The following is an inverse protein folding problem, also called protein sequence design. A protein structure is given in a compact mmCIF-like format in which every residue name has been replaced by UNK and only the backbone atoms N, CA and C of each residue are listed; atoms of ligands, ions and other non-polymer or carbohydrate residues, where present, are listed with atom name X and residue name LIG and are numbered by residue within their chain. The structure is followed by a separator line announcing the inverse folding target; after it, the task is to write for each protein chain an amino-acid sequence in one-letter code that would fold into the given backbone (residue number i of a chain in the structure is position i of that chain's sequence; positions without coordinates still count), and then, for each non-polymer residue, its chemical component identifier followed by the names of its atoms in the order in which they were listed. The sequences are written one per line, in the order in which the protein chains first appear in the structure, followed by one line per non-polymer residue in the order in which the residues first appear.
data_IF_418108300789
#
_entry.id   IF_418108300789
#
_cell.length_a   1.000
_cell.length_b   1.000
_cell.length_c   1.000
_cell.angle_alpha   90.00
_cell.angle_beta   90.00
_cell.angle_gamma   90.00
#
_symmetry.space_group_name_H-M   'P 1'
#
loop_
_entity.id
_entity.type
_entity.pdbx_description
1 polymer ?
#
# COMPACT_ATOMS: atom_id res chain seq x y z
N UNK A 1 51.84 -35.19 9.69
CA UNK A 1 50.93 -34.30 9.53
C UNK A 1 49.45 -35.43 9.08
N UNK A 2 48.81 -35.88 10.45
CA UNK A 2 48.64 -35.24 11.52
C UNK A 2 47.59 -35.99 12.56
N UNK A 3 47.76 -36.77 13.55
CA UNK A 3 46.95 -38.22 14.17
C UNK A 3 45.86 -37.78 14.58
N UNK A 4 45.24 -36.43 14.90
CA UNK A 4 44.65 -35.66 15.75
C UNK A 4 43.30 -34.93 14.07
N UNK A 5 43.68 -35.00 13.46
CA UNK A 5 43.20 -34.17 12.52
C UNK A 5 41.61 -34.71 12.40
N UNK A 6 40.86 -36.21 12.56
CA UNK A 6 39.93 -36.78 12.77
C UNK A 6 39.42 -35.96 13.83
N UNK A 7 39.89 -36.03 14.92
CA UNK A 7 39.41 -35.66 16.18
C UNK A 7 39.10 -34.26 16.16
N UNK A 8 39.59 -33.53 15.69
CA UNK A 8 39.71 -31.79 15.86
C UNK A 8 38.54 -31.95 14.60
N UNK A 9 38.24 -32.36 13.49
CA UNK A 9 37.26 -32.26 12.50
C UNK A 9 35.98 -32.77 13.08
N UNK A 10 36.18 -33.57 13.81
CA UNK A 10 34.64 -34.35 14.77
C UNK A 10 34.55 -33.20 15.94
N UNK A 11 35.09 -32.47 16.42
CA UNK A 11 34.99 -31.48 17.55
C UNK A 11 34.39 -30.42 16.90
N UNK A 12 34.83 -29.93 15.99
CA UNK A 12 34.55 -28.54 14.71
C UNK A 12 33.46 -28.79 14.02
N UNK A 13 32.80 -30.23 14.36
CA UNK A 13 31.47 -30.52 13.52
C UNK A 13 31.70 -30.34 11.69
N UNK A 14 32.97 -30.92 11.43
CA UNK A 14 33.42 -30.74 9.85
C UNK A 14 32.80 -32.26 9.41
N UNK A 15 32.80 -33.12 10.12
CA UNK A 15 32.93 -34.74 9.96
C UNK A 15 31.88 -34.80 11.02
N UNK A 16 31.05 -35.79 10.59
CA UNK A 16 30.21 -36.93 12.08
C UNK A 16 30.94 -37.76 12.59
N UNK A 17 30.12 -38.32 13.51
CA UNK A 17 30.82 -39.52 14.15
C UNK A 17 31.50 -41.02 13.22
N UNK A 18 30.88 -40.75 12.09
CA UNK A 18 31.30 -42.17 11.09
C UNK A 18 31.90 -41.13 9.86
N UNK A 19 32.78 -40.46 10.37
CA UNK A 19 33.90 -39.42 9.27
C UNK A 19 32.97 -39.18 8.22
N UNK A 20 31.97 -38.85 7.67
CA UNK A 20 31.43 -38.32 6.86
C UNK A 20 31.40 -36.67 6.72
N UNK A 21 32.03 -35.90 5.71
CA UNK A 21 30.91 -34.59 5.92
C UNK A 21 30.15 -34.43 6.30
N UNK A 22 29.81 -32.77 7.23
CA UNK A 22 28.34 -32.30 7.58
C UNK A 22 27.96 -31.70 6.56
N UNK A 23 27.34 -31.66 5.42
CA UNK A 23 26.94 -30.45 4.30
C UNK A 23 25.95 -29.65 4.85
N UNK A 24 25.24 -29.20 6.27
CA UNK A 24 24.66 -28.62 6.57
C UNK A 24 25.37 -27.76 7.95
N UNK A 25 24.17 -27.49 8.76
CA UNK A 25 24.51 -26.91 10.23
C UNK A 25 24.92 -28.16 10.85
N UNK A 26 25.74 -28.13 11.58
CA UNK A 26 25.89 -29.33 12.66
C UNK A 26 24.76 -29.76 13.64
N UNK A 27 24.77 -31.27 13.55
CA UNK A 27 23.31 -31.31 14.03
C UNK A 27 23.10 -30.78 15.74
N UNK A 28 24.24 -31.05 16.18
CA UNK A 28 24.34 -30.64 17.74
C UNK A 28 23.73 -28.79 17.99
N UNK A 29 23.70 -27.89 16.85
CA UNK A 29 23.33 -26.92 16.59
C UNK A 29 21.73 -26.41 15.88
N UNK A 30 21.62 -27.69 15.27
CA UNK A 30 20.34 -27.78 14.15
C UNK A 30 19.64 -28.23 15.79
N UNK A 31 19.66 -29.41 16.70
CA UNK A 31 19.00 -29.83 17.50
C UNK A 31 19.24 -29.28 19.10
N UNK A 32 19.81 -28.15 19.25
CA UNK A 32 20.58 -27.45 20.69
C UNK A 32 19.24 -26.30 20.95
N UNK A 33 19.62 -25.49 21.91
CA UNK A 33 18.81 -25.33 23.34
C UNK A 33 18.72 -23.87 22.08
N UNK A 34 17.38 -22.53 22.18
CA UNK A 34 17.56 -21.68 22.04
C UNK A 34 18.47 -20.54 21.74
N UNK A 35 19.38 -20.79 22.89
CA UNK A 35 21.00 -19.86 22.55
C UNK A 35 21.88 -20.26 21.29
N UNK A 36 21.80 -21.91 21.06
CA UNK A 36 22.37 -22.34 19.69
C UNK A 36 21.71 -21.35 18.60
N UNK A 37 20.30 -21.53 18.27
CA UNK A 37 19.62 -20.89 16.99
C UNK A 37 20.22 -19.80 16.74
N UNK A 38 19.66 -19.00 18.45
CA UNK A 38 20.27 -17.39 18.02
C UNK A 38 21.77 -17.05 17.39
N UNK A 39 22.95 -17.95 17.87
CA UNK A 39 23.88 -17.98 17.52
C UNK A 39 24.43 -18.67 16.42
N UNK A 40 23.60 -19.58 15.74
CA UNK A 40 23.72 -19.94 14.18
C UNK A 40 23.37 -18.54 13.35
N UNK A 41 22.18 -18.11 13.59
CA UNK A 41 21.81 -16.71 12.55
C UNK A 41 22.74 -15.97 13.26
N UNK A 42 23.43 -15.67 14.08
CA UNK A 42 24.13 -14.17 14.09
C UNK A 42 25.44 -14.70 13.57
N UNK A 43 26.36 -16.04 14.00
CA UNK A 43 26.84 -16.27 12.61
C UNK A 43 26.74 -15.97 11.56
N UNK A 44 25.59 -16.51 11.01
CA UNK A 44 25.35 -16.09 9.24
C UNK A 44 25.09 -15.03 8.93
N UNK A 45 24.39 -14.41 9.93
CA UNK A 45 24.11 -12.86 9.46
C UNK A 45 25.64 -12.16 9.11
N UNK A 46 26.54 -12.36 10.17
CA UNK A 46 27.67 -11.84 10.03
C UNK A 46 29.14 -12.02 8.88
N UNK A 47 28.56 -13.48 8.59
CA UNK A 47 29.11 -14.30 7.91
C UNK A 47 29.20 -13.79 6.33
N UNK A 48 27.45 -13.95 5.57
CA UNK A 48 27.17 -13.81 4.52
C UNK A 48 25.68 -13.33 4.93
N UNK A 49 25.14 -12.46 5.68
CA UNK A 49 24.16 -11.28 6.13
C UNK A 49 23.91 -10.49 5.13
N UNK A 50 22.71 -10.05 4.91
CA UNK A 50 22.55 -8.58 4.40
C UNK A 50 20.75 -7.99 4.56
N UNK A 51 21.02 -6.90 4.98
CA UNK A 51 19.82 -6.40 5.43
C UNK A 51 19.61 -4.77 4.61
N UNK A 52 18.73 -5.04 3.64
CA UNK A 52 18.23 -3.70 3.00
C UNK A 52 17.54 -2.91 3.73
N UNK A 53 17.26 -1.90 3.17
CA UNK A 53 16.51 -0.49 3.75
C UNK A 53 14.66 -0.67 3.48
N UNK A 54 14.48 -0.63 4.64
CA UNK A 54 13.39 -0.87 4.36
C UNK A 54 12.47 0.14 3.67
N UNK A 55 10.90 -0.90 3.43
CA UNK A 55 10.29 0.09 1.97
C UNK A 55 9.81 -1.29 0.87
N UNK A 56 9.64 -1.00 -0.10
CA UNK A 56 8.80 -1.84 -0.99
C UNK A 56 9.07 -3.42 -1.06
N UNK A 57 10.59 -3.53 -0.89
CA UNK A 57 11.71 -4.61 -1.21
C UNK A 57 12.85 -4.84 0.09
N UNK A 58 12.01 -4.88 1.52
CA UNK A 58 12.15 -4.81 2.53
C UNK A 58 12.97 -6.21 2.16
N UNK A 59 14.56 -6.48 2.99
CA UNK A 59 14.69 -8.32 2.85
C UNK A 59 15.79 -7.98 3.96
N UNK A 60 15.99 -9.20 4.42
CA UNK A 60 17.15 -10.17 5.55
C UNK A 60 17.25 -11.37 5.05
N UNK A 61 18.59 -11.32 4.01
CA UNK A 61 18.72 -12.02 3.53
C UNK A 61 20.07 -12.96 4.11
N UNK A 62 20.09 -14.47 3.76
CA UNK A 62 21.33 -14.95 4.50
C UNK A 62 21.82 -15.60 2.91
N UNK A 63 23.37 -15.60 2.42
CA UNK A 63 23.97 -16.69 1.15
C UNK A 63 24.15 -17.92 1.97
N UNK A 64 23.76 -18.98 1.30
CA UNK A 64 24.38 -20.29 2.12
C UNK A 64 25.01 -21.18 1.21
N UNK A 65 25.85 -21.88 2.24
CA UNK A 65 26.74 -22.80 0.85
C UNK A 65 26.04 -23.86 0.22
N UNK A 66 25.12 -24.00 0.55
CA UNK A 66 24.30 -24.95 -0.02
C UNK A 66 22.36 -25.39 0.51
N UNK A 67 21.94 -26.14 -0.08
CA UNK A 67 20.50 -26.01 0.60
C UNK A 67 20.70 -26.99 1.68
N UNK A 68 21.24 -27.61 2.35
CA UNK A 68 21.36 -28.30 3.39
C UNK A 68 21.15 -26.87 5.12
N UNK A 69 22.53 -26.42 4.63
CA UNK A 69 22.62 -24.98 5.53
C UNK A 69 21.52 -24.12 5.08
N UNK A 70 20.64 -23.86 4.09
CA UNK A 70 19.68 -23.06 4.00
C UNK A 70 18.69 -23.48 4.86
N UNK A 71 18.40 -24.98 4.12
CA UNK A 71 17.08 -25.38 5.21
C UNK A 71 17.05 -25.66 6.79
N UNK A 72 18.30 -25.88 7.25
CA UNK A 72 19.01 -26.09 8.40
C UNK A 72 18.29 -24.51 9.23
N UNK A 73 18.82 -23.80 8.50
CA UNK A 73 18.66 -22.20 9.03
C UNK A 73 17.39 -21.80 9.55
N UNK A 74 17.07 -21.82 7.84
CA UNK A 74 15.09 -21.63 8.33
C UNK A 74 14.16 -22.67 8.97
N UNK A 75 14.68 -23.81 9.37
CA UNK A 75 14.34 -24.48 10.85
C UNK A 75 14.46 -23.81 12.25
N UNK A 76 15.92 -23.41 12.11
CA UNK A 76 16.40 -22.62 13.47
C UNK A 76 15.56 -21.17 13.52
N UNK A 77 15.43 -20.64 12.33
CA UNK A 77 14.79 -19.09 12.67
C UNK A 77 12.72 -19.28 13.15
N UNK A 78 12.35 -20.94 12.85
CA UNK A 78 11.24 -20.64 13.21
C UNK A 78 11.43 -21.49 14.42
N UNK A 79 12.33 -22.22 15.01
CA UNK A 79 12.36 -22.04 16.36
C UNK A 79 12.56 -20.61 17.55
N UNK A 80 13.11 -19.74 16.76
CA UNK A 80 12.95 -18.63 17.48
C UNK A 80 11.19 -17.55 17.08
N UNK A 81 10.49 -17.96 16.56
CA UNK A 81 9.08 -17.67 16.19
C UNK A 81 9.09 -16.95 14.79
N UNK A 82 10.50 -16.69 13.79
CA UNK A 82 10.16 -16.03 12.72
C UNK A 82 10.43 -17.05 11.53
N UNK A 83 9.58 -16.56 10.77
CA UNK A 83 9.32 -17.06 9.20
C UNK A 83 9.94 -16.69 8.17
N UNK A 84 11.21 -17.61 7.88
CA UNK A 84 12.15 -17.53 6.77
C UNK A 84 11.63 -18.55 5.55
N UNK A 85 12.40 -18.00 4.75
CA UNK A 85 12.01 -19.20 3.28
C UNK A 85 13.67 -19.13 2.88
N UNK A 86 13.97 -20.49 2.48
CA UNK A 86 14.77 -20.95 1.35
C UNK A 86 14.78 -20.70 0.25
N UNK A 87 15.42 -20.07 -0.48
CA UNK A 87 15.29 -20.09 -1.85
C UNK A 87 16.61 -20.26 -2.80
N UNK A 88 16.65 -20.54 -4.22
CA UNK A 88 17.85 -21.11 -5.09
C UNK A 88 17.82 -19.33 -5.58
N UNK A 89 18.57 -18.88 -5.89
CA UNK A 89 19.21 -17.46 -7.08
C UNK A 89 19.95 -17.84 -8.15
N UNK A 90 19.68 -17.65 -9.30
CA UNK A 90 21.57 -18.28 -10.24
C UNK A 90 22.16 -19.05 -9.46
N UNK A 91 21.70 -20.36 -9.13
CA UNK A 91 22.56 -21.54 -8.20
C UNK A 91 22.84 -21.26 -7.18
N UNK A 92 22.83 -20.31 -6.76
CA UNK A 92 23.13 -19.75 -5.28
C UNK A 92 21.75 -19.74 -3.88
N UNK A 93 22.19 -20.99 -3.14
CA UNK A 93 21.23 -20.98 -2.17
C UNK A 93 20.93 -20.05 -0.86
N UNK A 94 20.00 -19.33 -0.49
CA UNK A 94 19.44 -18.10 0.15
C UNK A 94 18.27 -18.46 0.95
N UNK A 95 18.55 -17.77 2.22
CA UNK A 95 17.46 -17.89 3.45
C UNK A 95 16.98 -16.08 3.28
N UNK A 96 15.43 -16.16 2.75
CA UNK A 96 15.30 -14.85 2.90
C UNK A 96 14.05 -14.03 3.79
N UNK A 97 13.91 -13.28 4.53
CA UNK A 97 12.88 -12.57 5.35
C UNK A 97 12.41 -11.44 4.51
N UNK A 98 11.27 -11.31 4.23
CA UNK A 98 10.98 -10.43 4.13
C UNK A 98 9.31 -9.51 4.93
N UNK A 99 9.06 -9.97 5.62
CA UNK A 99 8.17 -9.39 6.71
C UNK A 99 8.84 -8.74 7.80
N UNK A 100 8.44 -7.67 7.64
CA UNK A 100 8.87 -6.64 8.54
C UNK A 100 9.06 -6.57 9.95
N UNK A 101 7.92 -7.23 10.40
CA UNK A 101 8.00 -7.56 11.93
C UNK A 101 9.08 -8.78 12.54
N UNK A 102 8.88 -9.57 11.46
CA UNK A 102 9.66 -10.94 11.38
C UNK A 102 11.12 -10.48 10.92
N UNK A 103 11.69 -9.42 10.49
CA UNK A 103 12.87 -8.92 10.44
C UNK A 103 13.53 -8.04 11.92
N UNK A 104 12.54 -7.28 12.34
CA UNK A 104 12.72 -6.74 13.56
C UNK A 104 12.93 -7.52 14.96
N UNK A 105 12.34 -8.75 14.90
CA UNK A 105 12.09 -9.70 15.67
C UNK A 105 13.38 -10.17 15.62
N UNK A 106 13.85 -10.82 14.61
CA UNK A 106 15.01 -11.14 14.35
C UNK A 106 16.39 -10.67 14.71
N UNK A 107 16.05 -9.27 14.48
CA UNK A 107 17.75 -8.20 14.77
C UNK A 107 17.37 -8.16 16.01
N UNK A 108 16.48 -8.46 16.82
CA UNK A 108 16.25 -8.20 18.16
C UNK A 108 17.13 -9.67 18.74
N UNK A 109 16.86 -10.53 18.48
CA UNK A 109 17.27 -12.26 18.68
C UNK A 109 18.79 -12.11 18.50
N UNK A 110 19.27 -11.70 17.30
CA UNK A 110 20.67 -11.03 17.01
C UNK A 110 21.56 -10.69 18.10
N UNK A 111 20.46 -9.63 18.93
CA UNK A 111 21.22 -8.54 19.58
C UNK A 111 21.68 -7.09 19.04
N UNK A 112 21.17 -6.93 17.77
CA UNK A 112 21.31 -6.02 16.94
C UNK A 112 20.58 -4.93 17.42
N UNK A 113 20.71 -4.00 18.98
CA UNK A 113 19.95 -2.88 19.21
C UNK A 113 19.73 -1.74 18.15
N UNK A 114 20.96 -1.52 18.20
CA UNK A 114 21.37 -0.02 17.46
C UNK A 114 20.46 0.24 16.06
N UNK A 115 20.95 -1.67 15.60
CA UNK A 115 20.64 -1.71 14.20
C UNK A 115 19.00 -1.85 14.24
N UNK A 116 18.55 -2.16 14.84
CA UNK A 116 16.50 -2.66 14.75
C UNK A 116 16.59 -1.58 15.40
N UNK A 117 16.62 -0.43 15.91
CA UNK A 117 16.02 0.85 16.22
C UNK A 117 16.30 2.02 15.45
N UNK A 118 17.29 2.18 14.43
CA UNK A 118 17.70 2.63 13.24
C UNK A 118 16.74 2.19 11.88
N UNK A 119 16.56 0.79 12.12
CA UNK A 119 15.56 0.51 11.19
C UNK A 119 14.38 0.83 11.30
N UNK A 120 13.50 0.59 12.26
CA UNK A 120 12.18 0.68 12.43
C UNK A 120 12.45 1.94 12.23
N UNK A 121 13.25 2.85 13.18
CA UNK A 121 13.05 4.89 12.78
C UNK A 121 12.98 5.13 11.32
N UNK A 122 13.34 4.46 10.36
CA UNK A 122 13.51 4.30 8.99
C UNK A 122 11.95 3.89 8.26
N UNK A 123 11.82 2.71 8.55
CA UNK A 123 10.10 1.86 8.17
C UNK A 123 9.14 2.79 8.67
N UNK A 124 8.95 3.30 9.59
CA UNK A 124 7.84 4.80 10.11
C UNK A 124 7.77 5.38 9.75
N UNK A 125 9.22 6.53 8.97
CA UNK A 125 8.99 7.62 8.82
C UNK A 125 8.82 7.19 7.17
N UNK A 126 8.79 5.91 6.31
CA UNK A 126 8.30 5.72 5.01
C UNK A 126 6.92 5.48 5.20
N UNK A 127 6.61 4.78 5.94
CA UNK A 127 5.12 4.04 6.19
C UNK A 127 4.22 5.24 6.42
N UNK A 128 4.42 6.78 6.88
CA UNK A 128 4.18 8.26 7.33
C UNK A 128 4.61 8.78 6.41
N UNK A 129 4.94 8.52 5.81
CA UNK A 129 5.23 9.25 4.08
C UNK A 129 4.37 8.53 3.05
N UNK A 130 3.60 7.61 3.04
CA UNK A 130 3.46 6.81 1.96
C UNK A 130 1.79 6.91 2.32
N UNK A 131 1.43 7.07 3.77
CA UNK A 131 0.49 7.12 4.02
C UNK A 131 -0.59 9.01 3.84
N UNK A 132 0.99 10.19 3.77
CA UNK A 132 1.06 11.35 3.48
C UNK A 132 0.54 11.57 2.09
N UNK A 133 1.25 10.82 1.12
CA UNK A 133 1.12 10.79 -0.10
C UNK A 133 -0.26 10.28 -0.30
N UNK A 134 -0.52 8.87 -0.44
CA UNK A 134 -2.12 8.40 -0.47
C UNK A 134 -3.11 9.96 0.46
N UNK A 135 -3.14 10.00 0.72
CA UNK A 135 -4.17 11.24 1.42
C UNK A 135 -4.44 12.29 0.29
N UNK A 136 -2.75 12.79 0.41
CA UNK A 136 -2.72 14.01 -0.59
C UNK A 136 -3.04 14.26 -2.17
N UNK A 137 -2.26 12.42 -2.41
CA UNK A 137 -3.14 12.07 -3.60
C UNK A 137 -4.80 11.96 -3.95
N UNK A 138 -5.69 11.75 -3.29
CA UNK A 138 -6.87 11.67 -2.72
C UNK A 138 -7.42 12.45 -3.11
N UNK A 139 -7.11 13.51 -2.05
CA UNK A 139 -7.83 14.76 -2.18
C UNK A 139 -7.56 15.38 -3.20
N UNK A 140 -6.39 15.86 -3.70
CA UNK A 140 -6.50 16.34 -5.60
C UNK A 140 -6.78 15.38 -6.61
N UNK A 141 -7.16 14.27 -6.51
CA UNK A 141 -8.10 13.50 -7.59
C UNK A 141 -9.78 13.59 -6.87
N UNK A 142 -9.60 13.85 -5.49
CA UNK A 142 -11.55 14.13 -5.54
C UNK A 142 -12.04 15.70 -5.68
N UNK A 143 -10.89 16.30 -5.62
CA UNK A 143 -10.91 17.91 -6.08
C UNK A 143 -11.13 18.32 -7.54
N UNK A 144 -10.16 17.75 -8.30
CA UNK A 144 -10.54 17.85 -9.62
C UNK A 144 -11.76 16.85 -10.15
N UNK A 145 -12.18 15.88 -9.83
CA UNK A 145 -13.53 15.30 -10.14
C UNK A 145 -14.71 16.00 -9.71
N UNK A 146 -14.36 16.74 -8.51
CA UNK A 146 -15.57 17.79 -7.88
C UNK A 146 -15.65 18.87 -8.82
N UNK A 147 -14.82 19.46 -9.03
CA UNK A 147 -14.62 20.70 -9.97
C UNK A 147 -15.21 20.38 -11.46
N UNK A 148 -14.63 19.59 -12.02
CA UNK A 148 -14.96 18.84 -13.45
C UNK A 148 -16.68 18.68 -13.50
N UNK A 149 -17.13 17.87 -12.31
CA UNK A 149 -18.40 17.80 -12.40
C UNK A 149 -19.33 19.38 -11.71
N UNK A 150 -18.92 19.77 -11.16
CA UNK A 150 -19.45 20.79 -10.96
C UNK A 150 -19.50 21.93 -12.19
N UNK A 151 -18.50 22.42 -13.37
CA UNK A 151 -18.36 22.99 -14.00
C UNK A 151 -19.68 22.60 -15.41
N UNK A 152 -19.64 20.84 -15.48
CA UNK A 152 -20.49 20.46 -15.97
C UNK A 152 -21.92 20.17 -15.70
N UNK A 153 -22.43 20.51 -14.89
CA UNK A 153 -23.66 20.52 -13.85
C UNK A 153 -23.73 21.91 -14.29
N UNK A 154 -22.84 22.94 -14.13
CA UNK A 154 -22.96 24.72 -13.80
C UNK A 154 -23.71 24.37 -15.79
N UNK A 155 -23.03 23.83 -16.72
CA UNK A 155 -23.37 24.00 -18.14
C UNK A 155 -25.23 23.46 -18.40
N UNK A 156 -24.82 22.18 -17.88
CA UNK A 156 -26.27 21.67 -18.15
C UNK A 156 -27.64 22.40 -17.80
N UNK A 157 -27.06 22.73 -16.32
CA UNK A 157 -28.29 23.82 -15.60
C UNK A 157 -28.64 25.02 -16.35
N UNK A 158 -27.79 25.70 -16.90
CA UNK A 158 -27.70 27.02 -18.10
C UNK A 158 -28.75 26.59 -18.78
N UNK A 159 -28.39 25.19 -19.90
CA UNK A 159 -29.16 24.99 -20.89
C UNK A 159 -30.55 24.37 -20.14
N UNK A 160 -30.91 24.15 -19.28
CA UNK A 160 -31.87 23.73 -18.65
C UNK A 160 -32.87 24.95 -18.67
N UNK A 161 -32.81 25.87 -18.11
CA UNK A 161 -32.86 26.99 -17.87
C UNK A 161 -33.48 27.53 -19.28
N UNK A 162 -33.08 27.44 -20.35
CA UNK A 162 -33.33 27.51 -21.35
C UNK A 162 -34.55 27.43 -22.42
N UNK A 163 -34.33 26.13 -21.46
CA UNK A 163 -35.22 24.78 -22.41
C UNK A 163 -36.51 24.61 -21.64
N UNK A 164 -36.69 25.39 -20.53
CA UNK A 164 -37.93 25.46 -19.55
C UNK A 164 -38.76 26.45 -19.55
N UNK A 165 -37.70 27.43 -19.33
CA UNK A 165 -38.21 28.64 -19.17
C UNK A 165 -39.32 28.86 -18.05
N UNK A 166 -40.30 29.63 -18.64
CA UNK A 166 -41.35 30.27 -17.24
C UNK A 166 -42.34 28.51 -16.92
N UNK A 167 -41.77 27.38 -17.10
CA UNK A 167 -42.74 26.20 -16.48
C UNK A 167 -41.92 25.64 -15.80
N UNK A 168 -40.73 26.14 -14.89
CA UNK A 168 -40.00 25.64 -14.16
C UNK A 168 -40.74 25.95 -12.73
N UNK A 169 -40.81 24.53 -11.58
CA UNK A 169 -40.90 25.08 -10.20
C UNK A 169 -40.05 26.00 -9.35
N UNK A 170 -40.52 26.64 -8.45
CA UNK A 170 -39.66 27.65 -7.79
C UNK A 170 -38.79 27.41 -7.62
N UNK A 171 -38.69 26.27 -6.48
CA UNK A 171 -38.20 25.48 -5.81
C UNK A 171 -36.89 24.89 -6.86
N UNK A 172 -36.74 24.96 -7.95
CA UNK A 172 -35.72 23.82 -9.22
C UNK A 172 -35.37 25.35 -9.58
N UNK A 173 -35.68 26.55 -10.01
CA UNK A 173 -35.58 27.32 -10.41
C UNK A 173 -34.58 28.05 -9.45
N UNK A 174 -34.49 28.64 -8.20
CA UNK A 174 -33.86 28.56 -7.13
C UNK A 174 -32.63 27.68 -7.21
N UNK A 175 -32.72 26.39 -7.20
CA UNK A 175 -30.96 25.57 -7.26
C UNK A 175 -31.00 25.63 -8.72
N UNK A 176 -31.46 25.85 -9.84
CA UNK A 176 -30.78 26.26 -10.92
C UNK A 176 -29.83 28.10 -10.99
N UNK A 177 -30.05 28.56 -10.40
CA UNK A 177 -29.76 30.07 -10.48
C UNK A 177 -28.56 30.04 -9.38
N UNK A 178 -28.47 29.26 -8.14
CA UNK A 178 -27.46 28.95 -7.38
C UNK A 178 -26.35 28.34 -8.16
N UNK A 179 -26.51 27.31 -8.61
CA UNK A 179 -25.68 26.71 -9.74
C UNK A 179 -24.45 26.95 -10.47
N UNK A 180 -25.84 28.08 -11.15
CA UNK A 180 -25.17 29.25 -12.75
C UNK A 180 -24.55 30.27 -11.83
N UNK A 181 -24.94 30.78 -10.74
CA UNK A 181 -24.03 32.15 -10.17
C UNK A 181 -22.82 31.55 -9.41
N UNK A 182 -22.83 30.06 -9.00
CA UNK A 182 -21.83 29.88 -8.23
C UNK A 182 -21.21 28.57 -8.56
N UNK A 183 -21.03 28.60 -10.15
CA UNK A 183 -20.90 27.46 -10.85
C UNK A 183 -19.31 26.76 -10.10
N UNK A 184 -18.46 27.29 -9.36
CA UNK A 184 -17.03 26.54 -8.75
C UNK A 184 -17.89 25.99 -7.68
N UNK A 185 -18.54 26.54 -6.86
CA UNK A 185 -19.29 26.39 -6.08
C UNK A 185 -19.50 24.90 -5.69
N UNK A 186 -19.00 23.63 -4.85
CA UNK A 186 -19.51 22.53 -3.85
C UNK A 186 -21.20 22.46 -3.39
N UNK A 187 -21.20 21.50 -3.94
CA UNK A 187 -23.01 21.57 -3.69
C UNK A 187 -22.88 21.34 -1.92
N UNK A 188 -22.14 21.45 -1.19
CA UNK A 188 -22.66 22.06 0.20
C UNK A 188 -22.29 23.36 0.47
N UNK A 189 -21.80 23.83 -0.32
CA UNK A 189 -21.61 25.55 -0.24
C UNK A 189 -22.75 25.76 -0.83
N UNK A 190 -23.63 25.34 -2.02
CA UNK A 190 -24.82 25.51 -2.88
C UNK A 190 -25.84 25.76 -1.94
N UNK A 191 -25.28 24.23 -0.70
CA UNK A 191 -26.80 24.06 -0.13
C UNK A 191 -27.13 25.04 0.91
N UNK A 192 -25.45 25.56 1.42
CA UNK A 192 -25.21 26.78 2.69
C UNK A 192 -25.87 27.94 2.15
N UNK A 193 -25.80 28.27 1.14
CA UNK A 193 -25.92 29.49 0.18
C UNK A 193 -27.27 29.92 -0.17
N UNK A 194 -28.59 28.40 -0.03
CA UNK A 194 -29.95 28.49 -0.47
C UNK A 194 -30.71 29.58 0.63
N UNK A 195 -31.90 29.81 0.24
CA UNK A 195 -32.58 30.16 1.42
C UNK A 195 -34.14 29.81 1.47
N UNK A 196 -34.51 28.77 2.17
CA UNK A 196 -34.20 28.06 3.58
C UNK A 196 -32.55 27.64 3.10
N UNK A 197 -31.81 27.49 4.02
CA UNK A 197 -29.66 26.72 3.99
C UNK A 197 -30.69 25.03 3.86
N UNK A 198 -30.37 24.50 3.22
CA UNK A 198 -30.61 22.98 2.84
C UNK A 198 -28.96 21.94 2.68
N UNK A 199 -29.70 20.47 3.24
CA UNK A 199 -27.91 19.59 2.74
C UNK A 199 -27.73 19.61 1.33
N UNK A 200 -26.59 19.08 1.09
CA UNK A 200 -26.19 18.63 -0.08
C UNK A 200 -26.76 17.67 -0.93
N UNK A 201 -27.47 16.81 -0.26
CA UNK A 201 -28.23 15.72 -0.94
C UNK A 201 -29.63 16.38 -1.41
N UNK A 202 -30.22 17.38 -0.65
CA UNK A 202 -31.34 18.09 -0.84
C UNK A 202 -31.40 19.33 -2.11
N UNK A 203 -30.22 20.10 -2.73
CA UNK A 203 -29.95 20.65 -3.39
C UNK A 203 -28.89 19.91 -4.35
N UNK A 204 -28.65 18.89 -4.33
CA UNK A 204 -28.27 17.94 -5.88
C UNK A 204 -29.67 17.29 -6.16
N UNK A 205 -30.15 17.02 -5.46
CA UNK A 205 -31.99 16.10 -5.77
C UNK A 205 -32.38 17.15 -6.59
N UNK A 206 -32.84 18.54 -6.39
CA UNK A 206 -33.37 20.02 -6.77
C UNK A 206 -32.69 20.06 -8.54
N UNK A 207 -31.08 19.98 -8.39
CA UNK A 207 -30.35 19.93 -9.83
C UNK A 207 -31.20 19.20 -10.40
N UNK A 208 -30.50 17.51 -9.83
CA UNK A 208 -31.25 16.24 -11.08
C UNK A 208 -32.60 16.38 -11.42
N UNK A 209 -33.75 16.49 -10.61
CA UNK A 209 -34.99 17.09 -11.27
C UNK A 209 -35.52 18.39 -12.04
N UNK A 210 -34.50 19.28 -12.26
CA UNK A 210 -34.12 20.26 -13.02
C UNK A 210 -33.60 19.99 -13.99
N UNK A 211 -32.84 18.95 -14.36
CA UNK A 211 -32.28 18.40 -15.32
C UNK A 211 -32.95 17.37 -16.36
N UNK A 212 -33.28 16.00 -15.46
CA UNK A 212 -34.69 15.75 -15.79
C UNK A 212 -36.04 15.83 -16.78
N UNK A 213 -36.36 17.28 -15.99
CA UNK A 213 -37.48 17.74 -16.73
C UNK A 213 -37.30 18.59 -17.82
N UNK A 214 -36.12 19.09 -18.25
CA UNK A 214 -35.35 19.71 -18.82
C UNK A 214 -35.10 18.69 -20.30
N UNK A 215 -34.57 17.52 -19.84
CA UNK A 215 -34.39 16.68 -20.96
C UNK A 215 -35.59 15.86 -21.28
N UNK A 216 -36.21 15.82 -20.57
CA UNK A 216 -37.83 15.47 -21.33
C UNK A 216 -38.66 16.28 -21.88
N UNK A 217 -38.21 17.15 -21.53
CA UNK A 217 -38.96 18.66 -22.81
C UNK A 217 -38.21 18.71 -23.71
N UNK A 218 -37.02 18.55 -23.89
CA UNK A 218 -36.39 18.69 -24.92
C UNK A 218 -36.49 17.51 -26.12
N UNK A 219 -36.65 16.32 -25.55
CA UNK A 219 -37.18 15.63 -26.34
C UNK A 219 -38.43 14.98 -27.01
N UNK A 220 -39.61 16.23 -26.23
CA UNK A 220 -41.21 15.94 -26.41
C UNK A 220 -40.96 17.34 -27.37
N UNK A 221 -39.85 18.75 -27.34
CA UNK A 221 -40.13 19.08 -28.42
C UNK A 221 -39.14 18.76 -29.44
N UNK A 222 -38.29 17.46 -29.46
CA UNK A 222 -37.34 17.31 -30.92
C UNK A 222 -36.04 18.22 -30.74
N UNK A 223 -35.57 18.76 -29.36
CA UNK A 223 -34.15 19.75 -29.71
C UNK A 223 -33.09 18.67 -28.98
N UNK A 224 -32.02 19.32 -29.32
CA UNK A 224 -30.77 19.04 -28.20
C UNK A 224 -31.38 19.10 -26.63
N UNK A 225 -30.80 17.79 -25.99
CA UNK A 225 -30.93 18.12 -24.17
C UNK A 225 -30.18 18.77 -23.72
N UNK A 226 -29.88 18.87 -22.58
CA UNK A 226 -29.17 19.17 -21.78
C UNK A 226 -27.46 19.31 -21.79
N UNK A 227 -26.78 18.02 -22.50
CA UNK A 227 -25.89 17.53 -22.81
C UNK A 227 -25.33 18.08 -23.75
N UNK A 228 -25.98 18.25 -24.83
CA UNK A 228 -25.32 18.84 -26.19
C UNK A 228 -24.51 20.31 -25.93
N UNK A 229 -24.36 20.54 -24.61
CA UNK A 229 -23.55 21.72 -24.96
C UNK A 229 -22.05 21.72 -23.79
N UNK A 230 -22.15 20.06 -23.14
CA UNK A 230 -21.07 19.66 -22.70
C UNK A 230 -19.78 19.40 -23.96
N UNK A 231 -18.74 20.17 -23.91
CA UNK A 231 -17.38 19.81 -24.92
C UNK A 231 -16.15 18.44 -24.43
N UNK A 232 -15.54 18.26 -25.10
CA UNK A 232 -14.79 16.62 -24.98
C UNK A 232 -13.87 16.82 -23.29
N UNK A 233 -13.60 17.78 -22.89
CA UNK A 233 -13.00 18.71 -22.75
C UNK A 233 -12.90 18.71 -21.26
N UNK A 234 -14.78 18.98 -21.09
CA UNK A 234 -15.43 18.81 -19.88
C UNK A 234 -15.90 16.92 -19.05
N UNK A 235 -15.76 16.38 -20.03
CA UNK A 235 -15.58 14.61 -19.69
C UNK A 235 -15.01 14.68 -18.85
N UNK A 236 -15.58 13.46 -18.13
CA UNK A 236 -14.71 12.92 -16.69
C UNK A 236 -13.32 12.06 -17.34
#
# INVERSE_FOLDING_TARGET
VTNDGELLARQTGLIDGKGRPIRGIAPQVVSGATCDAEAAWRGAFLAHGSLTEPGRSSALEITCPGPEAALALVGSARRLGVVAKSREVRGVDRVVLRDGDAIGQLLIRLGAHESVLAWEERRLRREVRATANRLANFDDANLRRSARAAVVAGARVKRALEILGEDIPDHLLEAGRLRTEHSQASLEELGALADPPMTKDAIAGRIRRLLAMADKRASDLGIPDTEADITPDMEP
#
